data_IF_323217106241
#
_entry.id   IF_323217106241
#
_cell.length_a   1.000
_cell.length_b   1.000
_cell.length_c   1.000
_cell.angle_alpha   90.00
_cell.angle_beta   90.00
_cell.angle_gamma   90.00
#
_symmetry.space_group_name_H-M   'P 1'
#
loop_
_entity.id
_entity.type
_entity.pdbx_description
1 polymer ?
#
# COMPACT_ATOMS: atom_id res chain seq x y z
N UNK A 1 -8.06 13.70 3.00
CA UNK A 1 -8.73 13.00 1.94
C UNK A 1 -9.57 11.79 2.15
N UNK A 2 -10.64 11.10 2.03
CA UNK A 2 -11.46 10.31 2.49
C UNK A 2 -11.38 8.79 1.34
N UNK A 3 -10.77 7.92 1.41
CA UNK A 3 -11.03 6.50 0.57
C UNK A 3 -11.82 5.60 1.29
N UNK A 4 -12.85 5.17 0.30
CA UNK A 4 -13.67 4.42 0.69
C UNK A 4 -14.22 3.36 -0.87
N UNK A 5 -14.98 2.17 -0.52
CA UNK A 5 -15.88 1.50 -1.22
C UNK A 5 -17.42 1.69 -1.67
N UNK A 6 -17.98 2.27 -2.69
CA UNK A 6 -19.37 2.15 -2.79
C UNK A 6 -19.85 1.10 -2.87
N UNK A 7 -20.71 0.76 -1.95
CA UNK A 7 -21.24 -0.57 -1.28
C UNK A 7 -22.43 -1.14 -2.62
N UNK A 8 -23.16 -0.28 -3.56
CA UNK A 8 -24.01 -0.43 -4.40
C UNK A 8 -23.24 -0.95 -5.58
N UNK A 9 -22.18 -0.41 -5.38
CA UNK A 9 -21.12 -0.76 -6.76
C UNK A 9 -20.03 -1.66 -7.10
N UNK A 10 -19.60 -1.66 -5.53
CA UNK A 10 -17.98 -1.71 -5.41
C UNK A 10 -16.46 -0.90 -5.61
N UNK A 11 -17.23 0.16 -6.53
CA UNK A 11 -16.50 0.67 -6.99
C UNK A 11 -15.33 1.86 -5.99
N UNK A 12 -14.21 1.45 -6.07
CA UNK A 12 -12.98 2.69 -5.63
C UNK A 12 -13.66 4.04 -5.63
N UNK A 13 -14.44 4.89 -4.22
CA UNK A 13 -14.31 6.14 -4.15
C UNK A 13 -12.58 6.99 -3.89
N UNK A 14 -12.48 7.83 -3.86
CA UNK A 14 -11.51 8.91 -3.58
C UNK A 14 -12.53 10.06 -3.35
N UNK A 15 -12.07 10.64 -2.37
CA UNK A 15 -13.11 12.08 -1.93
C UNK A 15 -14.27 11.92 -2.40
N UNK A 16 -14.94 11.13 -2.80
CA UNK A 16 -16.31 10.81 -2.84
C UNK A 16 -16.49 10.71 -4.24
N UNK A 17 -15.97 10.48 -5.24
CA UNK A 17 -15.68 10.72 -6.65
C UNK A 17 -14.91 8.93 -7.03
N UNK A 18 -15.93 8.03 -7.55
CA UNK A 18 -15.80 6.78 -8.01
C UNK A 18 -14.28 7.10 -9.45
N UNK A 19 -13.39 6.01 -8.75
CA UNK A 19 -12.08 5.88 -9.41
C UNK A 19 -11.95 4.66 -10.32
N UNK A 20 -11.26 4.34 -11.37
CA UNK A 20 -10.68 3.24 -11.93
C UNK A 20 -9.34 3.34 -11.50
N UNK A 21 -8.92 2.40 -10.86
CA UNK A 21 -7.32 2.23 -10.42
C UNK A 21 -6.70 2.09 -11.77
N UNK A 22 -5.63 3.14 -12.35
CA UNK A 22 -4.42 2.30 -13.53
C UNK A 22 -3.68 2.18 -12.88
N UNK A 23 -3.27 1.20 -12.60
CA UNK A 23 -1.72 0.77 -11.32
C UNK A 23 -0.53 0.31 -12.13
N UNK A 24 0.54 0.95 -11.71
CA UNK A 24 1.48 0.26 -12.26
C UNK A 24 2.18 -0.71 -10.89
N UNK A 25 2.19 -2.12 -11.19
CA UNK A 25 3.63 -2.57 -10.22
C UNK A 25 4.51 -2.38 -10.21
N UNK A 26 5.39 -1.77 -9.15
CA UNK A 26 7.38 -0.95 -9.72
C UNK A 26 6.94 -0.27 -10.34
N UNK A 27 6.48 1.17 -10.32
CA UNK A 27 6.55 2.63 -11.06
C UNK A 27 7.99 2.66 -11.12
N UNK A 28 8.57 3.31 -12.55
CA UNK A 28 9.65 3.82 -12.77
C UNK A 28 10.48 4.26 -11.38
N UNK A 29 11.54 4.25 -10.88
CA UNK A 29 12.15 4.58 -10.17
C UNK A 29 12.10 5.98 -9.38
N UNK A 30 11.44 6.50 -8.13
CA UNK A 30 11.62 8.05 -7.82
C UNK A 30 12.78 8.74 -8.38
N UNK A 31 12.35 10.05 -8.81
CA UNK A 31 13.30 10.28 -9.46
C UNK A 31 14.30 10.16 -11.33
N UNK A 32 13.76 9.00 -11.38
CA UNK A 32 14.32 8.34 -12.42
C UNK A 32 13.43 8.84 -13.59
N UNK A 33 14.24 8.91 -14.70
CA UNK A 33 14.60 9.62 -15.79
C UNK A 33 13.95 8.85 -16.84
N UNK A 34 13.60 9.16 -18.29
CA UNK A 34 12.75 8.42 -19.61
C UNK A 34 14.19 8.69 -20.18
N UNK A 35 14.62 7.69 -21.24
CA UNK A 35 15.67 7.87 -22.09
C UNK A 35 15.82 9.50 -23.10
N UNK A 36 14.58 9.95 -23.02
CA UNK A 36 14.65 11.45 -23.30
C UNK A 36 15.20 12.95 -22.19
N UNK A 37 15.35 11.77 -21.31
CA UNK A 37 15.64 12.85 -20.03
C UNK A 37 14.35 13.33 -19.31
N UNK A 38 13.03 13.17 -19.45
CA UNK A 38 11.98 13.63 -18.76
C UNK A 38 11.71 12.74 -17.34
N UNK A 39 10.93 12.95 -16.51
CA UNK A 39 10.79 12.73 -15.18
C UNK A 39 9.76 11.38 -15.71
N UNK A 40 10.18 10.37 -15.30
CA UNK A 40 9.75 9.23 -15.81
C UNK A 40 8.17 8.94 -14.92
N UNK A 41 7.92 9.70 -13.85
CA UNK A 41 6.99 9.59 -12.66
C UNK A 41 5.94 10.76 -13.38
N UNK A 42 6.09 11.52 -14.34
CA UNK A 42 5.48 12.73 -15.00
C UNK A 42 5.30 12.20 -15.83
N UNK A 43 5.83 11.30 -16.63
CA UNK A 43 5.96 10.47 -18.40
C UNK A 43 4.52 9.58 -18.17
N UNK A 44 4.52 8.56 -16.87
CA UNK A 44 3.54 7.77 -16.71
C UNK A 44 1.91 8.28 -16.28
N UNK A 45 1.95 9.40 -15.46
CA UNK A 45 1.30 10.14 -14.68
C UNK A 45 -0.11 10.99 -16.48
N UNK A 46 1.12 11.54 -17.73
CA UNK A 46 0.60 11.92 -18.66
C UNK A 46 -0.11 10.90 -19.35
N UNK A 47 0.45 9.78 -19.16
CA UNK A 47 -0.39 8.40 -20.01
C UNK A 47 -1.33 8.11 -19.26
N UNK A 48 -1.95 8.21 -17.99
CA UNK A 48 -3.13 8.30 -17.73
C UNK A 48 -2.82 7.30 -16.24
N UNK A 49 -1.99 6.96 -15.34
CA UNK A 49 -1.64 6.47 -14.77
C UNK A 49 -2.00 7.18 -13.57
N UNK A 50 -2.50 6.44 -13.16
CA UNK A 50 -3.48 7.34 -11.16
C UNK A 50 -2.66 6.58 -9.93
N UNK A 51 -2.42 5.25 -9.73
CA UNK A 51 -2.04 4.56 -9.13
C UNK A 51 -0.45 4.07 -9.30
N UNK A 52 0.19 4.09 -7.98
CA UNK A 52 1.05 2.96 -8.27
C UNK A 52 1.31 2.17 -6.85
N UNK A 53 1.78 1.25 -7.23
CA UNK A 53 1.61 -0.39 -6.02
C UNK A 53 3.70 0.47 -5.39
N UNK A 54 3.52 0.45 -4.31
CA UNK A 54 4.94 0.78 -3.72
C UNK A 54 5.56 -0.41 -3.66
N UNK A 55 7.50 -0.36 -3.24
CA UNK A 55 7.87 -1.32 -3.36
C UNK A 55 7.69 -2.10 -2.08
N UNK A 56 7.41 -3.72 -2.16
CA UNK A 56 7.82 -4.49 -1.59
C UNK A 56 8.47 -4.03 -0.35
N UNK A 57 8.59 -4.01 0.85
CA UNK A 57 9.28 -3.37 1.97
C UNK A 57 9.76 -4.67 3.06
N UNK A 58 10.52 -5.07 2.81
CA UNK A 58 10.53 -6.33 4.45
C UNK A 58 10.59 -5.36 5.51
N UNK A 59 9.51 -5.43 5.94
CA UNK A 59 9.29 -4.47 7.57
C UNK A 59 10.01 -5.08 8.62
N UNK A 60 10.71 -4.07 9.31
CA UNK A 60 11.51 -4.84 10.81
C UNK A 60 11.51 -3.64 12.05
N UNK A 61 11.26 -4.51 12.89
CA UNK A 61 10.93 -3.58 14.10
C UNK A 61 12.15 -3.01 14.59
N UNK A 62 13.16 -2.69 14.22
CA UNK A 62 14.05 -2.04 14.95
C UNK A 62 14.46 -1.08 13.34
N UNK A 63 14.26 -1.24 12.47
CA UNK A 63 14.16 -0.08 11.28
C UNK A 63 12.77 0.50 11.26
N UNK A 64 12.27 0.47 11.73
CA UNK A 64 10.54 0.69 11.52
C UNK A 64 10.22 1.76 11.23
N UNK A 65 10.65 3.05 11.88
CA UNK A 65 10.65 4.20 11.77
C UNK A 65 11.10 5.22 10.55
N UNK A 66 12.52 4.43 10.53
CA UNK A 66 13.52 4.76 9.25
C UNK A 66 12.62 4.52 8.02
N UNK A 67 11.51 3.33 8.13
CA UNK A 67 11.10 2.57 6.90
C UNK A 67 9.96 3.61 6.85
N UNK A 68 9.30 3.78 7.54
CA UNK A 68 8.12 4.56 7.46
C UNK A 68 8.41 6.22 6.85
N UNK A 69 9.41 6.58 7.50
CA UNK A 69 9.81 7.99 6.94
C UNK A 69 10.26 8.41 5.50
N UNK A 70 10.78 6.61 5.25
CA UNK A 70 11.43 6.27 4.15
C UNK A 70 9.60 6.35 3.15
N UNK A 71 9.02 5.57 3.17
CA UNK A 71 7.75 5.79 2.65
C UNK A 71 6.84 6.37 2.55
N UNK A 72 6.96 7.39 3.41
CA UNK A 72 6.17 8.74 3.53
C UNK A 72 6.88 9.82 2.49
N UNK A 73 8.14 9.51 2.18
CA UNK A 73 8.67 10.47 1.39
C UNK A 73 8.28 9.96 -0.63
N UNK A 74 8.02 8.51 -0.36
CA UNK A 74 7.22 8.13 -1.84
C UNK A 74 5.98 8.80 -1.89
N UNK A 75 4.88 8.41 -0.66
CA UNK A 75 3.92 8.84 -0.99
C UNK A 75 3.65 10.22 -1.07
N UNK A 76 4.80 11.50 -0.46
CA UNK A 76 4.49 12.71 -0.71
C UNK A 76 4.77 12.95 -1.92
N UNK A 77 6.19 12.08 -2.69
CA UNK A 77 6.28 12.44 -4.26
C UNK A 77 5.14 11.91 -5.33
N UNK A 78 4.33 10.93 -4.76
CA UNK A 78 3.31 10.28 -5.39
C UNK A 78 2.28 11.28 -5.27
N UNK A 79 1.79 12.00 -4.17
CA UNK A 79 0.91 13.12 -4.31
C UNK A 79 1.06 14.01 -5.29
N UNK A 80 2.41 14.47 -4.95
CA UNK A 80 3.05 15.78 -5.88
C UNK A 80 2.83 15.36 -7.57
N UNK A 81 2.55 13.88 -7.82
CA UNK A 81 2.17 13.70 -9.37
C UNK A 81 0.78 13.20 -9.48
N UNK A 82 0.19 13.41 -8.80
CA UNK A 82 -0.89 13.05 -8.80
C UNK A 82 -1.40 11.43 -8.73
N UNK A 83 -0.55 10.71 -8.03
CA UNK A 83 -0.93 9.32 -7.98
C UNK A 83 -1.33 9.01 -6.32
N UNK A 84 -1.92 8.03 -6.49
CA UNK A 84 -2.67 7.48 -5.03
C UNK A 84 -1.69 6.01 -5.05
N UNK A 85 -1.22 5.49 -3.84
CA UNK A 85 -0.69 4.47 -3.37
C UNK A 85 -1.45 3.16 -3.14
N UNK A 86 -0.95 2.59 -3.80
CA UNK A 86 -1.33 1.00 -3.02
C UNK A 86 -0.07 0.44 -2.17
N UNK A 87 -0.17 0.79 -0.85
CA UNK A 87 0.82 -0.02 -0.04
C UNK A 87 1.25 -1.29 0.10
N UNK A 88 2.23 -1.73 0.28
CA UNK A 88 2.73 -3.13 0.17
C UNK A 88 3.35 -3.60 1.22
N UNK A 89 2.00 -4.04 2.31
CA UNK A 89 2.48 -4.90 3.43
C UNK A 89 3.22 -6.17 3.24
N UNK A 90 2.56 -6.84 2.50
CA UNK A 90 3.40 -8.25 2.27
C UNK A 90 3.16 -9.17 3.43
N UNK A 91 4.08 -10.24 3.58
CA UNK A 91 4.03 -11.22 4.84
C UNK A 91 3.51 -10.33 6.26
N UNK A 92 3.66 -9.58 6.62
CA UNK A 92 3.03 -8.91 7.87
C UNK A 92 1.98 -9.11 8.12
N UNK A 93 0.72 -8.70 6.87
CA UNK A 93 -0.25 -8.67 6.84
C UNK A 93 -1.40 -10.28 6.87
N UNK A 94 -1.05 -10.67 8.14
CA UNK A 94 -0.99 -12.46 8.58
C UNK A 94 -0.93 -12.33 10.13
N UNK A 95 -1.66 -12.56 10.74
CA UNK A 95 -1.94 -12.41 12.42
C UNK A 95 -1.75 -13.22 13.12
N UNK A 96 -0.95 -13.91 14.20
CA UNK A 96 -1.17 -15.23 15.12
C UNK A 96 -2.77 -14.91 15.74
N UNK A 97 -3.29 -15.96 16.40
CA UNK A 97 -4.41 -15.49 17.71
C UNK A 97 -3.75 -14.69 18.75
N UNK A 98 -2.07 -14.94 19.01
CA UNK A 98 -1.76 -13.99 20.34
C UNK A 98 -1.60 -12.52 19.99
N UNK A 99 -1.90 -11.87 20.51
CA UNK A 99 -1.66 -10.19 20.63
C UNK A 99 -0.24 -10.04 20.96
N UNK A 100 0.39 -8.84 20.25
CA UNK A 100 1.18 -8.65 20.85
C UNK A 100 2.78 -8.93 20.01
N UNK A 101 2.10 -10.06 18.94
CA UNK A 101 3.07 -11.00 17.95
C UNK A 101 3.91 -9.53 17.26
N UNK A 102 5.41 -9.44 16.69
CA UNK A 102 6.24 -8.79 15.74
C UNK A 102 5.35 -8.07 14.42
N UNK A 103 4.55 -9.27 13.50
CA UNK A 103 3.22 -8.64 12.44
C UNK A 103 2.71 -7.48 13.16
N UNK A 104 1.93 -7.95 14.31
CA UNK A 104 0.40 -6.95 14.64
C UNK A 104 1.31 -5.88 15.23
N UNK A 105 2.44 -5.59 15.82
CA UNK A 105 3.04 -4.37 16.40
C UNK A 105 3.49 -3.55 15.03
N UNK A 106 4.16 -4.16 14.09
CA UNK A 106 4.86 -3.54 12.50
C UNK A 106 3.65 -3.29 11.79
N UNK A 107 2.19 -3.67 11.70
CA UNK A 107 1.35 -3.34 10.89
C UNK A 107 0.72 -1.91 12.16
N UNK A 108 0.78 -1.81 13.26
CA UNK A 108 -0.12 -1.18 14.32
C UNK A 108 0.94 0.25 13.85
N UNK A 109 2.36 0.11 13.64
CA UNK A 109 3.09 1.04 14.07
C UNK A 109 2.69 2.05 12.31
N UNK A 110 2.76 0.88 11.53
CA UNK A 110 2.72 1.54 9.65
C UNK A 110 1.50 1.95 9.75
N UNK A 111 0.54 1.48 9.98
CA UNK A 111 -1.02 2.30 10.11
C UNK A 111 -1.03 3.24 10.63
N UNK A 112 -0.29 3.60 12.04
CA UNK A 112 -0.60 4.64 12.67
C UNK A 112 0.57 5.67 12.21
N UNK A 113 1.88 5.49 11.29
CA UNK A 113 2.56 6.30 10.75
C UNK A 113 2.29 6.87 9.79
N UNK A 114 1.09 6.52 8.70
CA UNK A 114 0.98 6.45 7.33
C UNK A 114 -0.25 6.90 7.03
N UNK A 115 -1.69 6.61 7.98
CA UNK A 115 -3.07 6.76 8.01
C UNK A 115 -3.21 8.20 8.09
N UNK A 116 -4.04 8.57 7.01
CA UNK A 116 -4.54 9.95 6.90
C UNK A 116 -3.60 10.90 5.77
N UNK A 117 -2.73 10.22 5.37
CA UNK A 117 -1.37 10.39 4.30
C UNK A 117 -2.27 10.75 2.89
N UNK A 118 -2.60 11.92 2.40
CA UNK A 118 -3.17 11.95 1.43
C UNK A 118 -2.58 10.94 -0.18
N UNK A 119 -1.90 10.56 -0.25
CA UNK A 119 -1.41 9.87 -1.55
C UNK A 119 -1.49 8.45 -0.99
N UNK A 120 -2.20 8.09 0.43
CA UNK A 120 -2.42 6.53 0.57
C UNK A 120 -3.72 6.12 0.33
N UNK A 121 -3.60 5.48 -1.06
CA UNK A 121 -5.24 4.83 -1.15
C UNK A 121 -5.62 3.58 -0.59
N UNK A 122 -4.45 2.60 -0.79
CA UNK A 122 -5.27 1.48 -0.61
C UNK A 122 -3.73 0.75 0.28
N UNK A 123 -4.34 -0.57 1.52
CA UNK A 123 -3.15 -1.25 1.78
C UNK A 123 -3.65 -2.59 0.57
N UNK A 124 -2.23 -3.22 0.67
CA UNK A 124 -2.34 -4.38 -0.29
C UNK A 124 -1.53 -5.43 0.97
N UNK A 125 -2.34 -6.14 1.44
CA UNK A 125 -1.83 -7.22 2.01
C UNK A 125 -0.88 -8.50 1.69
N UNK A 126 -0.73 -9.73 2.00
CA UNK A 126 -0.31 -10.98 1.21
C UNK A 126 -0.65 -11.35 -0.44
N UNK A 127 0.26 -11.43 -1.01
CA UNK A 127 0.31 -11.59 -2.45
C UNK A 127 -0.12 -12.54 -2.28
N UNK A 128 -1.42 -13.42 -3.33
CA UNK A 128 -1.50 -14.95 -3.61
C UNK A 128 -1.81 -15.86 -2.39
N UNK A 129 -2.56 -15.30 -1.19
CA UNK A 129 -1.97 -16.24 -0.24
C UNK A 129 -2.59 -17.89 -0.54
N UNK A 130 -2.94 -17.77 -1.72
CA UNK A 130 -3.28 -19.67 -2.10
C UNK A 130 -2.55 -20.07 -3.24
N UNK A 131 -1.83 -19.71 -3.82
CA UNK A 131 -1.16 -19.51 -4.73
C UNK A 131 -0.36 -21.25 -4.62
N UNK A 132 -0.56 -22.14 -5.21
CA UNK A 132 0.09 -23.61 -5.26
C UNK A 132 2.00 -23.76 -5.01
N UNK A 133 2.22 -22.58 -5.67
CA UNK A 133 3.82 -22.63 -5.78
C UNK A 133 4.84 -22.13 -4.24
N UNK A 134 3.95 -21.74 -3.70
CA UNK A 134 4.13 -20.88 -2.05
C UNK A 134 4.40 -22.62 -1.30
N UNK A 135 5.78 -22.43 -0.52
CA UNK A 135 5.96 -23.83 0.35
C UNK A 135 4.89 -24.34 1.32
N UNK A 136 3.59 -22.59 1.85
CA UNK A 136 2.70 -23.13 1.84
C UNK A 136 1.38 -21.98 1.79
N UNK A 137 0.47 -22.72 1.97
CA UNK A 137 -0.66 -21.45 1.61
C UNK A 137 -0.70 -20.44 3.30
N UNK A 138 -1.05 -19.55 2.74
CA UNK A 138 -1.56 -18.60 4.23
C UNK A 138 -2.78 -18.71 4.55
N UNK A 139 -3.16 -19.36 6.08
CA UNK A 139 -4.28 -19.45 6.28
C UNK A 139 -5.21 -17.69 6.17
N UNK A 140 -6.69 -18.63 5.85
CA UNK A 140 -7.34 -17.36 6.10
C UNK A 140 -7.36 -16.76 7.47
N UNK A 141 -7.44 -17.29 8.29
CA UNK A 141 -7.87 -16.62 9.48
C UNK A 141 -7.24 -15.85 9.90
N UNK A 142 -5.56 -16.01 9.48
CA UNK A 142 -4.43 -14.53 10.25
C UNK A 142 -4.84 -13.81 9.06
N UNK A 143 -5.29 -13.39 7.62
CA UNK A 143 -5.61 -12.59 6.91
C UNK A 143 -6.55 -11.49 7.48
N UNK A 144 -7.78 -12.53 7.49
CA UNK A 144 -8.93 -11.51 8.30
C UNK A 144 -8.32 -10.68 9.48
N UNK A 145 -7.64 -11.38 10.88
CA UNK A 145 -7.28 -10.90 11.67
C UNK A 145 -6.50 -9.51 11.45
N UNK A 146 -5.45 -9.57 10.44
CA UNK A 146 -5.34 -8.19 10.09
C UNK A 146 -5.78 -7.54 9.82
N UNK A 147 -6.61 -7.79 8.56
CA UNK A 147 -7.89 -7.02 7.97
C UNK A 147 -8.83 -6.04 8.69
N UNK A 148 -9.04 -7.14 10.16
CA UNK A 148 -9.78 -6.46 11.18
C UNK A 148 -9.09 -5.38 11.75
N UNK A 149 -7.49 -5.59 12.27
CA UNK A 149 -6.83 -4.83 12.94
C UNK A 149 -6.59 -3.72 12.03
N UNK A 150 -6.16 -3.45 11.08
CA UNK A 150 -6.01 -2.57 9.90
C UNK A 150 -7.56 -1.62 9.92
N UNK A 151 -8.46 -2.23 9.48
CA UNK A 151 -10.15 -1.65 9.70
C UNK A 151 -10.15 -0.53 10.71
N UNK A 152 -9.69 -0.90 12.30
CA UNK A 152 -9.64 -0.31 13.74
C UNK A 152 -8.97 0.39 13.77
N UNK A 153 -7.97 0.35 13.08
CA UNK A 153 -6.67 1.80 13.03
C UNK A 153 -7.02 2.55 11.59
N UNK A 154 -7.07 2.67 10.72
CA UNK A 154 -7.88 3.42 9.25
C UNK A 154 -8.44 2.53 8.57
#
# INVERSE_FOLDING_TARGET
MAVSIDQSTGCLLIDGAKVFPIALSNPPPLGGKTPSGTDGWAEVASAGVNFIRTRLIQWDLQQIDAQIAAEKAVLDAAGAHGFHCWLQLGEIATLPTSSGSPNEQLLTRIANGLKGHPALGVYKGVDEPANPNRPSPVPAAGLVRAYQKLKALD
#
